data_IF_333039507598
#
_entry.id   IF_333039507598
#
_cell.length_a   1.000
_cell.length_b   1.000
_cell.length_c   1.000
_cell.angle_alpha   90.00
_cell.angle_beta   90.00
_cell.angle_gamma   90.00
#
_symmetry.space_group_name_H-M   'P 1'
#
loop_
_entity.id
_entity.type
_entity.pdbx_description
1 polymer ?
#
# COMPACT_ATOMS: atom_id res chain seq x y z
N UNK A 1 0.95 -25.45 23.77
CA UNK A 1 0.53 -25.37 22.42
C UNK A 1 0.85 -23.88 22.03
N UNK A 2 2.07 -23.46 21.43
CA UNK A 2 2.84 -22.55 21.11
C UNK A 2 1.83 -21.60 20.02
N UNK A 3 0.97 -20.23 20.67
CA UNK A 3 0.59 -19.55 19.86
C UNK A 3 1.17 -19.09 18.40
N UNK A 4 1.15 -20.18 17.44
CA UNK A 4 1.87 -19.58 16.51
C UNK A 4 1.23 -18.34 15.78
N UNK A 5 2.29 -16.94 15.44
CA UNK A 5 1.85 -16.04 15.49
C UNK A 5 1.28 -15.91 13.58
N UNK A 6 0.41 -15.05 13.09
CA UNK A 6 -0.15 -14.56 11.74
C UNK A 6 1.15 -14.55 10.91
N UNK A 7 2.49 -14.34 11.26
CA UNK A 7 3.61 -14.09 10.32
C UNK A 7 4.52 -16.03 10.37
N UNK A 8 4.20 -16.22 11.11
CA UNK A 8 4.97 -18.17 11.21
C UNK A 8 3.76 -18.81 10.30
N UNK A 9 2.24 -18.51 10.23
CA UNK A 9 1.48 -18.94 9.75
C UNK A 9 1.66 -18.51 8.05
N UNK A 10 1.83 -17.56 8.40
CA UNK A 10 2.16 -16.85 6.32
C UNK A 10 3.61 -17.00 5.86
N UNK A 11 4.76 -17.33 6.43
CA UNK A 11 5.63 -17.80 6.30
C UNK A 11 6.12 -19.55 5.55
N UNK A 12 4.80 -20.20 6.53
CA UNK A 12 4.79 -21.92 5.64
C UNK A 12 3.82 -21.69 4.84
N UNK A 13 3.17 -20.71 4.82
CA UNK A 13 1.86 -20.54 3.54
C UNK A 13 3.02 -20.33 2.23
N UNK A 14 4.75 -20.43 1.57
CA UNK A 14 4.51 -19.97 0.62
C UNK A 14 4.31 -21.29 -0.49
N UNK A 15 3.99 -20.72 -1.53
CA UNK A 15 3.76 -21.56 -2.78
C UNK A 15 5.28 -21.76 -3.35
N UNK A 16 4.97 -23.48 -3.95
CA UNK A 16 6.38 -23.60 -5.16
C UNK A 16 6.13 -23.52 -6.30
N UNK A 17 7.04 -23.71 -6.59
CA UNK A 17 7.17 -23.16 -8.32
C UNK A 17 8.73 -24.01 -8.54
N UNK A 18 8.23 -24.63 -9.81
CA UNK A 18 9.27 -25.24 -10.88
C UNK A 18 9.51 -24.32 -12.10
N UNK A 19 10.63 -23.84 -12.21
CA UNK A 19 11.36 -23.21 -12.94
C UNK A 19 12.89 -23.85 -13.62
N UNK A 20 12.59 -24.21 -14.57
CA UNK A 20 14.10 -24.76 -15.26
C UNK A 20 14.40 -25.96 -14.74
N UNK A 21 13.23 -26.86 -13.99
CA UNK A 21 13.28 -27.99 -13.27
C UNK A 21 14.11 -28.11 -11.90
N UNK A 22 14.28 -26.62 -11.62
CA UNK A 22 14.63 -25.92 -10.02
C UNK A 22 13.15 -25.77 -9.14
N UNK A 23 13.28 -26.13 -8.10
CA UNK A 23 12.46 -26.20 -7.17
C UNK A 23 12.40 -24.68 -6.61
N UNK A 24 11.65 -23.65 -6.77
CA UNK A 24 11.50 -22.36 -5.97
C UNK A 24 10.71 -21.66 -5.17
N UNK A 25 10.63 -21.09 -4.27
CA UNK A 25 10.02 -20.73 -3.54
C UNK A 25 8.85 -19.50 -4.13
N UNK A 26 7.89 -18.97 -4.64
CA UNK A 26 7.05 -18.05 -5.31
C UNK A 26 6.90 -17.32 -4.68
N UNK A 27 6.40 -15.97 -4.95
CA UNK A 27 5.90 -14.58 -4.39
C UNK A 27 4.71 -15.18 -3.86
N UNK A 28 3.95 -15.74 -4.40
CA UNK A 28 1.88 -15.84 -4.12
C UNK A 28 1.14 -17.38 -4.89
N UNK A 29 0.62 -17.11 -4.12
CA UNK A 29 -0.26 -18.32 -5.01
C UNK A 29 -1.02 -17.43 -6.75
N UNK A 30 -1.70 -18.68 -6.98
CA UNK A 30 -2.37 -18.13 -8.68
C UNK A 30 -3.63 -17.87 -8.50
N UNK A 31 -3.82 -17.32 -8.93
CA UNK A 31 -5.38 -17.34 -9.09
C UNK A 31 -5.89 -18.65 -9.56
N UNK A 32 -5.46 -19.64 -10.14
CA UNK A 32 -5.91 -20.54 -10.71
C UNK A 32 -6.03 -21.95 -9.15
N UNK A 33 -5.00 -21.69 -7.95
CA UNK A 33 -4.58 -22.34 -7.16
C UNK A 33 -5.54 -21.94 -5.74
N UNK A 34 -6.21 -20.26 -5.81
CA UNK A 34 -6.98 -20.08 -4.99
C UNK A 34 -8.14 -20.56 -5.37
N UNK A 35 -9.26 -20.33 -6.58
CA UNK A 35 -10.06 -20.88 -7.45
C UNK A 35 -10.65 -22.47 -6.89
N UNK A 36 -9.49 -23.04 -6.81
CA UNK A 36 -10.33 -24.39 -6.10
C UNK A 36 -10.41 -24.89 -4.97
N UNK A 37 -9.81 -23.49 -4.41
CA UNK A 37 -9.76 -23.88 -2.61
C UNK A 37 -11.10 -22.60 -2.61
N UNK A 38 -11.89 -22.04 -3.15
CA UNK A 38 -13.34 -21.43 -3.66
C UNK A 38 -12.94 -19.79 -3.03
N UNK A 39 -11.98 -19.12 -2.97
CA UNK A 39 -11.23 -18.27 -1.95
C UNK A 39 -11.23 -17.13 -3.76
N UNK A 40 -11.72 -16.16 -3.24
CA UNK A 40 -11.40 -15.01 -4.05
C UNK A 40 -10.53 -14.33 -3.76
N UNK A 41 -9.49 -13.53 -4.86
CA UNK A 41 -7.87 -12.64 -5.03
C UNK A 41 -8.73 -11.88 -3.49
N UNK A 42 -9.46 -11.28 -3.79
CA UNK A 42 -10.29 -10.28 -2.45
C UNK A 42 -10.33 -10.73 -1.28
N UNK A 43 -10.41 -12.29 -1.07
CA UNK A 43 -10.65 -12.58 0.23
C UNK A 43 -9.14 -12.44 0.92
N UNK A 44 -8.71 -13.32 -0.49
CA UNK A 44 -7.25 -14.04 -0.01
C UNK A 44 -6.41 -12.60 0.47
N UNK A 45 -6.41 -11.59 -0.15
CA UNK A 45 -5.85 -10.65 0.22
C UNK A 45 -6.40 -9.77 1.60
N UNK A 46 -7.34 -9.98 1.87
CA UNK A 46 -7.96 -9.64 2.79
C UNK A 46 -7.82 -10.45 4.37
N UNK A 47 -7.26 -11.89 3.76
CA UNK A 47 -7.10 -12.30 5.10
C UNK A 47 -5.09 -12.52 4.60
N UNK A 48 -4.67 -11.77 4.24
CA UNK A 48 -2.88 -11.60 4.16
C UNK A 48 -2.42 -12.76 3.18
N UNK A 49 -3.06 -13.67 2.55
CA UNK A 49 -2.53 -14.62 1.83
C UNK A 49 -1.69 -13.79 0.56
N UNK A 50 -0.54 -14.72 0.60
CA UNK A 50 0.15 -13.82 -0.84
C UNK A 50 -0.28 -14.30 -2.02
N UNK A 51 -0.65 -13.63 -2.43
CA UNK A 51 -0.92 -13.70 -4.28
C UNK A 51 -0.50 -13.25 -5.39
N UNK A 52 -0.23 -13.61 -6.38
CA UNK A 52 0.83 -13.25 -7.88
C UNK A 52 -0.68 -13.88 -8.47
N UNK A 53 -1.10 -12.59 -9.18
CA UNK A 53 -2.31 -12.34 -9.77
C UNK A 53 -1.76 -12.88 -11.41
N UNK A 54 -0.18 -12.58 -11.77
CA UNK A 54 0.91 -12.63 -13.01
C UNK A 54 0.84 -14.23 -13.35
N UNK A 55 0.89 -15.47 -12.25
CA UNK A 55 0.71 -16.70 -12.64
C UNK A 55 -0.42 -16.92 -13.52
N UNK A 56 -0.29 -17.91 -14.28
CA UNK A 56 -1.52 -18.62 -14.80
C UNK A 56 -1.18 -20.43 -14.19
N UNK A 57 0.00 -20.54 -13.99
CA UNK A 57 0.21 -21.81 -13.57
C UNK A 57 -0.26 -22.41 -12.38
N UNK A 58 -0.72 -23.91 -12.47
CA UNK A 58 -1.47 -24.58 -11.12
C UNK A 58 -0.30 -25.40 -10.53
N UNK A 59 -0.42 -25.76 -9.26
CA UNK A 59 0.53 -26.67 -8.99
C UNK A 59 -0.33 -27.67 -7.50
N UNK A 60 -0.75 -28.60 -7.62
CA UNK A 60 -1.87 -29.58 -6.56
C UNK A 60 -0.97 -29.30 -5.16
N UNK A 61 0.34 -29.17 -4.98
CA UNK A 61 1.29 -29.16 -3.58
C UNK A 61 0.67 -27.94 -3.45
N UNK A 62 0.09 -27.10 -3.93
CA UNK A 62 -0.01 -25.79 -3.57
C UNK A 62 -1.72 -25.74 -3.12
N UNK A 63 -1.87 -26.08 -3.71
CA UNK A 63 -3.54 -26.17 -3.06
C UNK A 63 -3.75 -26.80 -2.03
N UNK A 64 -3.37 -28.14 -1.97
CA UNK A 64 -3.32 -29.06 -1.01
C UNK A 64 -2.75 -27.92 0.40
N UNK A 65 -1.67 -27.24 0.48
CA UNK A 65 -1.11 -26.42 1.47
C UNK A 65 -1.91 -25.63 1.89
N UNK A 66 -3.00 -24.96 0.60
CA UNK A 66 -4.24 -24.09 1.09
C UNK A 66 -4.99 -24.69 1.78
N UNK A 67 -5.39 -25.56 1.39
CA UNK A 67 -6.36 -26.66 2.08
C UNK A 67 -6.27 -27.54 3.53
N UNK A 68 -5.20 -27.11 3.91
CA UNK A 68 -4.91 -27.47 5.21
C UNK A 68 -4.97 -26.46 6.41
N UNK A 69 -5.47 -25.26 5.60
CA UNK A 69 -4.82 -23.79 6.28
C UNK A 69 -6.53 -23.91 7.25
N UNK A 70 -6.96 -23.55 8.55
CA UNK A 70 -8.35 -23.07 9.06
C UNK A 70 -7.74 -21.85 8.28
N UNK A 71 -9.18 -21.15 7.59
CA UNK A 71 -9.74 -20.42 7.31
C UNK A 71 -10.11 -19.33 8.29
N UNK A 72 -11.20 -19.93 9.37
CA UNK A 72 -11.76 -19.62 10.29
C UNK A 72 -10.82 -18.82 11.31
N UNK A 73 -9.63 -19.42 11.67
CA UNK A 73 -8.68 -19.24 12.35
C UNK A 73 -7.76 -17.61 12.27
N UNK A 74 -7.29 -17.76 10.84
CA UNK A 74 -7.11 -16.49 9.85
C UNK A 74 -7.88 -15.51 9.96
N UNK A 75 -8.82 -15.52 9.72
CA UNK A 75 -10.13 -14.72 9.63
C UNK A 75 -10.17 -14.03 11.19
N UNK A 76 -10.42 -14.88 12.43
CA UNK A 76 -9.99 -14.23 13.57
C UNK A 76 -8.80 -13.11 13.63
N UNK A 77 -7.51 -13.82 13.57
CA UNK A 77 -6.30 -13.33 13.75
C UNK A 77 -6.03 -12.13 13.05
N UNK A 78 -6.61 -12.03 11.79
CA UNK A 78 -6.57 -10.95 11.01
C UNK A 78 -7.73 -9.45 11.60
N UNK A 79 -8.85 -10.20 11.97
CA UNK A 79 -10.21 -9.03 13.17
C UNK A 79 -9.40 -8.35 14.19
N UNK A 80 -8.21 -9.15 15.00
CA UNK A 80 -7.82 -8.90 16.07
C UNK A 80 -6.92 -7.78 15.94
N UNK A 81 -6.38 -7.68 14.74
CA UNK A 81 -5.28 -6.76 14.31
C UNK A 81 -5.61 -5.36 14.30
N UNK A 82 -4.99 -4.41 15.25
CA UNK A 82 -5.15 -2.89 15.29
C UNK A 82 -5.26 -2.44 14.02
N UNK A 83 -6.72 -2.07 13.49
CA UNK A 83 -7.13 -1.19 12.16
C UNK A 83 -5.79 -0.09 12.27
N UNK A 84 -4.76 0.56 11.34
CA UNK A 84 -3.82 1.03 11.42
C UNK A 84 -5.11 2.51 11.06
N UNK A 85 -5.22 3.76 12.32
CA UNK A 85 -5.73 5.12 11.64
C UNK A 85 -4.89 5.83 11.39
N UNK A 86 -5.27 5.83 9.84
CA UNK A 86 -3.90 7.09 9.42
C UNK A 86 -4.29 8.51 9.50
N UNK A 87 -3.74 8.94 10.38
CA UNK A 87 -4.42 10.30 10.91
C UNK A 87 -3.97 10.91 9.78
N UNK A 88 -5.42 11.93 9.66
CA UNK A 88 -5.47 12.82 9.00
C UNK A 88 -4.34 14.23 8.35
N UNK A 89 -4.02 14.12 9.81
CA UNK A 89 -2.58 15.39 10.01
C UNK A 89 -1.03 14.64 9.19
N UNK A 90 -1.25 13.15 9.26
CA UNK A 90 -0.56 12.64 8.55
C UNK A 90 -0.21 12.52 7.29
N UNK A 91 -1.42 12.51 6.86
CA UNK A 91 -2.09 12.78 5.30
C UNK A 91 -1.94 13.84 4.88
N UNK A 92 -1.93 14.59 5.56
CA UNK A 92 -1.61 16.47 5.70
C UNK A 92 -0.28 15.96 4.73
N UNK A 93 0.43 15.94 5.60
CA UNK A 93 1.58 16.00 5.53
C UNK A 93 2.68 15.38 4.55
N UNK A 94 1.77 14.39 4.08
CA UNK A 94 2.19 13.88 2.57
C UNK A 94 2.51 15.06 1.20
N UNK A 95 2.17 15.95 1.37
CA UNK A 95 2.52 16.78 0.31
C UNK A 95 3.92 17.71 0.26
N UNK A 96 4.88 16.40 1.09
CA UNK A 96 6.32 16.53 0.94
C UNK A 96 6.33 16.14 -0.85
N UNK A 97 6.84 17.40 -1.50
CA UNK A 97 7.26 17.70 -2.91
C UNK A 97 6.50 17.52 -3.87
N UNK A 98 5.37 18.33 -3.53
CA UNK A 98 4.30 18.45 -5.20
C UNK A 98 4.88 20.15 -5.43
N UNK A 99 5.75 19.93 -6.67
CA UNK A 99 5.64 21.20 -7.26
C UNK A 99 4.61 21.90 -7.57
N UNK A 100 3.69 21.20 -7.51
CA UNK A 100 2.58 22.02 -8.15
C UNK A 100 1.44 22.74 -7.16
N UNK A 101 2.25 24.29 -7.00
CA UNK A 101 1.77 25.27 -6.35
C UNK A 101 2.18 26.53 -7.37
N UNK A 102 3.50 26.80 -8.18
CA UNK A 102 3.88 27.20 -8.73
C UNK A 102 4.73 28.24 -7.64
N UNK A 103 5.20 27.53 -6.32
CA UNK A 103 6.15 27.82 -5.63
C UNK A 103 7.42 27.55 -5.08
N UNK A 104 7.65 26.54 -6.10
CA UNK A 104 9.14 26.81 -6.31
C UNK A 104 9.70 27.60 -7.18
N UNK A 105 11.09 28.19 -7.42
CA UNK A 105 12.18 29.17 -7.79
C UNK A 105 11.35 29.22 -9.64
N UNK A 106 11.40 28.06 -10.16
CA UNK A 106 11.19 28.11 -11.63
C UNK A 106 9.85 28.82 -11.65
N UNK A 107 8.51 27.94 -10.91
CA UNK A 107 7.23 28.24 -10.49
C UNK A 107 6.91 29.99 -10.26
N UNK A 108 7.60 30.55 -9.88
CA UNK A 108 7.50 31.58 -9.14
C UNK A 108 8.30 32.26 -10.08
N UNK A 109 8.92 32.22 -11.28
CA UNK A 109 9.45 32.86 -12.29
C UNK A 109 8.47 32.81 -13.36
N UNK A 110 8.10 31.76 -13.33
CA UNK A 110 6.57 31.76 -14.60
C UNK A 110 5.97 31.98 -14.72
N UNK A 111 5.35 32.27 -13.37
CA UNK A 111 4.44 33.25 -13.05
C UNK A 111 4.48 34.77 -12.90
N UNK A 112 5.94 35.26 -13.19
CA UNK A 112 6.12 36.49 -13.47
C UNK A 112 6.40 37.24 -11.79
N UNK A 113 6.20 36.33 -10.78
CA UNK A 113 5.69 36.96 -9.54
C UNK A 113 7.08 37.18 -9.21
N UNK A 114 8.57 36.55 -9.56
CA UNK A 114 10.04 37.56 -9.31
C UNK A 114 10.42 38.47 -9.89
N UNK A 115 9.69 38.83 -11.26
CA UNK A 115 9.89 40.09 -12.07
C UNK A 115 9.24 41.11 -11.46
N UNK A 116 7.94 40.64 -10.22
CA UNK A 116 7.49 41.54 -9.39
C UNK A 116 7.95 42.00 -7.96
N UNK A 117 8.96 41.14 -8.15
CA UNK A 117 9.32 40.63 -6.09
C UNK A 117 8.24 40.31 -5.51
N UNK A 118 6.99 39.85 -5.87
CA UNK A 118 6.10 39.41 -4.93
C UNK A 118 5.02 40.43 -4.36
N UNK A 119 5.70 41.82 -4.86
CA UNK A 119 4.73 42.89 -4.55
C UNK A 119 2.99 42.60 -4.49
N UNK A 120 2.85 42.25 -6.10
CA UNK A 120 1.71 41.97 -6.24
C UNK A 120 0.98 40.65 -5.11
N UNK A 121 1.44 39.65 -4.60
CA UNK A 121 1.20 38.49 -3.64
C UNK A 121 -0.07 39.28 -2.58
N UNK A 122 -0.87 38.40 -2.24
CA UNK A 122 -2.04 39.09 -1.05
C UNK A 122 -1.46 39.28 -0.38
N UNK A 123 0.01 38.66 0.36
CA UNK A 123 0.64 38.69 1.40
C UNK A 123 1.22 40.09 1.75
N UNK A 124 1.83 40.19 0.44
CA UNK A 124 2.27 41.77 0.68
C UNK A 124 1.60 43.03 0.64
N UNK A 125 -0.08 42.87 -0.50
CA UNK A 125 -1.22 43.93 0.02
C UNK A 125 -1.75 43.80 1.21
N UNK A 126 -1.66 42.85 2.00
CA UNK A 126 -2.51 42.87 3.31
C UNK A 126 -1.43 43.54 4.20
N UNK A 127 0.09 43.01 4.41
CA UNK A 127 1.05 43.64 4.94
C UNK A 127 1.20 45.24 4.73
N UNK A 128 1.30 45.98 3.43
CA UNK A 128 0.78 47.15 3.04
C UNK A 128 -0.30 47.54 4.23
N UNK A 129 -1.51 47.08 4.22
CA UNK A 129 -2.64 47.45 4.50
C UNK A 129 -2.94 47.50 6.11
N UNK A 130 -2.29 45.95 6.75
CA UNK A 130 -1.66 46.02 7.93
C UNK A 130 -0.99 47.86 8.58
N UNK A 131 0.21 47.57 8.05
CA UNK A 131 1.11 48.93 7.77
C UNK A 131 0.54 50.24 8.16
N UNK A 132 -0.65 50.46 7.09
CA UNK A 132 -1.44 51.93 6.72
C UNK A 132 -2.66 51.97 8.04
N UNK A 133 -2.62 51.25 9.06
CA UNK A 133 -3.95 51.40 9.54
C UNK A 133 -3.43 51.17 11.30
N UNK A 134 -1.89 50.83 11.10
CA UNK A 134 -0.99 51.32 12.22
C UNK A 134 -0.75 52.74 12.09
#
# INVERSE_FOLDING_TARGET
MSEKTIQDILKELKPIVISKGKIKEAKGFSEQELKEVNLTIKEALKLKIPVDIRRKTKYQENVEKLKKIDLNLLKELVKKLPKKRIDKKELAKKHRKRVFRGLTTAGKKSRGLLKLKLKETHKHKWKKKQRERE
#
